data_IF_937098922405
#
_entry.id   IF_937098922405
#
_cell.length_a   1.000
_cell.length_b   1.000
_cell.length_c   1.000
_cell.angle_alpha   90.00
_cell.angle_beta   90.00
_cell.angle_gamma   90.00
#
_symmetry.space_group_name_H-M   'P 1'
#
loop_
_entity.id
_entity.type
_entity.pdbx_description
1 polymer ?
#
# COMPACT_ATOMS: atom_id res chain seq x y z
N UNK A 1 7.13 6.95 6.94
CA UNK A 1 6.60 6.10 6.34
C UNK A 1 5.10 5.62 5.71
N UNK A 2 4.66 6.13 4.78
CA UNK A 2 2.92 5.59 4.59
C UNK A 2 2.70 4.21 4.99
N UNK A 3 2.00 3.95 5.68
CA UNK A 3 1.29 2.94 6.08
C UNK A 3 0.01 2.59 5.63
N UNK A 4 -1.14 1.90 6.24
CA UNK A 4 -2.19 1.36 5.64
C UNK A 4 -3.34 2.86 5.46
N UNK A 5 -3.45 3.53 6.90
CA UNK A 5 -4.04 4.86 6.40
C UNK A 5 -3.43 6.17 5.46
N UNK A 6 -2.60 6.20 5.34
CA UNK A 6 -2.00 7.20 4.02
C UNK A 6 -2.29 6.55 2.52
N UNK A 7 -1.92 5.12 2.60
CA UNK A 7 -2.15 4.76 1.23
C UNK A 7 -3.75 5.07 0.82
N UNK A 8 -4.60 4.52 2.05
CA UNK A 8 -5.78 4.64 2.22
C UNK A 8 -6.46 5.94 1.94
N UNK A 9 -5.43 6.90 2.00
CA UNK A 9 -6.00 8.47 2.15
C UNK A 9 -5.48 8.81 0.68
N UNK A 10 -4.56 8.76 -0.02
CA UNK A 10 -4.21 8.20 -1.76
C UNK A 10 -5.24 7.79 -2.13
N UNK A 11 -6.03 6.71 -1.85
CA UNK A 11 -7.07 5.93 -2.70
C UNK A 11 -8.45 7.18 -2.77
N UNK A 12 -8.49 7.44 -1.35
CA UNK A 12 -9.48 8.13 -1.51
C UNK A 12 -9.84 9.67 -1.84
N UNK A 13 -8.84 9.92 -2.14
CA UNK A 13 -8.20 11.48 -2.93
C UNK A 13 -8.41 11.52 -4.33
N UNK A 14 -7.79 10.56 -4.50
CA UNK A 14 -7.21 10.38 -5.88
C UNK A 14 -8.33 9.91 -6.71
N UNK A 15 -8.84 8.74 -6.36
CA UNK A 15 -10.48 8.68 -6.88
C UNK A 15 -11.51 9.60 -7.21
N UNK A 16 -11.35 10.67 -5.96
CA UNK A 16 -12.40 12.49 -6.14
C UNK A 16 -11.41 12.96 -7.49
N UNK A 17 -10.48 13.21 -7.67
CA UNK A 17 -9.85 14.07 -8.47
C UNK A 17 -9.46 13.60 -9.90
N UNK A 18 -9.27 12.12 -10.09
CA UNK A 18 -8.65 11.88 -11.26
C UNK A 18 -9.52 10.02 -12.11
N UNK A 19 -10.49 10.15 -11.28
CA UNK A 19 -11.30 9.19 -11.58
C UNK A 19 -12.03 9.39 -13.00
N UNK A 20 -11.50 8.41 -13.79
CA UNK A 20 -12.20 8.67 -15.84
C UNK A 20 -11.21 9.50 -15.98
N UNK A 21 -10.16 9.92 -15.70
CA UNK A 21 -8.78 10.81 -16.84
C UNK A 21 -8.92 9.44 -17.59
N UNK A 22 -8.25 9.92 -18.70
CA UNK A 22 -7.62 9.26 -19.94
C UNK A 22 -6.07 9.13 -19.82
N UNK A 23 -5.38 8.35 -19.92
CA UNK A 23 -4.00 7.78 -20.42
C UNK A 23 -3.11 8.13 -21.32
N UNK A 24 -2.09 9.01 -21.55
CA UNK A 24 -1.60 9.27 -22.71
C UNK A 24 -0.70 8.25 -23.11
N UNK A 25 -0.19 7.78 -21.78
CA UNK A 25 1.09 7.01 -21.51
C UNK A 25 2.17 7.68 -20.10
N UNK A 26 3.32 7.35 -19.90
CA UNK A 26 4.15 7.67 -19.20
C UNK A 26 5.30 7.40 -19.57
N UNK A 27 6.33 7.90 -18.47
CA UNK A 27 7.89 7.41 -18.19
C UNK A 27 8.50 7.14 -16.92
N UNK A 28 9.33 6.56 -16.75
CA UNK A 28 9.96 6.09 -15.30
C UNK A 28 11.38 7.43 -15.28
N UNK A 29 11.46 8.25 -14.51
CA UNK A 29 12.53 9.23 -14.98
C UNK A 29 14.10 8.60 -13.39
N UNK A 30 13.72 7.74 -12.87
CA UNK A 30 14.30 6.79 -12.20
C UNK A 30 14.07 5.15 -13.21
N UNK A 31 14.78 4.46 -13.90
CA UNK A 31 14.40 3.47 -14.55
C UNK A 31 14.19 2.38 -13.10
N UNK A 32 14.96 2.07 -12.26
CA UNK A 32 14.76 1.30 -11.10
C UNK A 32 13.14 1.27 -10.34
N UNK A 33 12.35 2.37 -10.36
CA UNK A 33 11.11 2.70 -9.91
C UNK A 33 9.99 1.56 -10.70
N UNK A 34 10.46 1.59 -12.06
CA UNK A 34 9.55 1.22 -13.02
C UNK A 34 9.94 0.36 -13.92
N UNK A 35 10.29 -1.04 -14.12
CA UNK A 35 10.73 -1.61 -15.69
C UNK A 35 9.98 -1.96 -16.47
N UNK A 36 8.24 -2.12 -16.43
CA UNK A 36 7.51 -1.86 -17.45
C UNK A 36 6.66 -1.11 -18.44
N UNK A 37 6.41 -1.68 -19.45
CA UNK A 37 6.20 -0.79 -20.77
C UNK A 37 5.31 -0.09 -20.70
N UNK A 38 5.33 1.23 -20.56
CA UNK A 38 4.57 2.60 -20.49
C UNK A 38 3.05 2.69 -21.79
N UNK A 39 3.69 1.67 -22.98
CA UNK A 39 2.52 1.86 -23.95
C UNK A 39 1.48 1.24 -23.50
N UNK A 40 1.59 0.08 -22.34
CA UNK A 40 0.15 -0.55 -22.12
C UNK A 40 -0.75 0.09 -21.55
N UNK A 41 -0.36 1.43 -20.60
CA UNK A 41 -1.35 2.24 -20.00
C UNK A 41 -1.70 3.47 -21.07
N UNK A 42 -1.35 3.05 -22.68
CA UNK A 42 -1.68 4.47 -23.30
C UNK A 42 -3.49 4.17 -23.80
N UNK A 43 -4.01 5.19 -23.90
CA UNK A 43 -5.52 5.48 -24.41
C UNK A 43 -6.68 5.17 -23.29
N UNK A 44 -5.85 3.92 -22.20
CA UNK A 44 -6.81 3.61 -21.56
C UNK A 44 -7.43 4.75 -20.07
N UNK A 45 -8.41 4.13 -19.94
CA UNK A 45 -9.19 5.08 -18.41
C UNK A 45 -8.85 4.75 -17.00
N UNK A 46 -8.87 5.20 -16.19
CA UNK A 46 -8.82 4.79 -14.91
C UNK A 46 -10.48 4.78 -14.45
N UNK A 47 -10.64 3.51 -14.05
CA UNK A 47 -11.95 2.93 -13.84
C UNK A 47 -12.38 2.77 -12.06
N UNK A 48 -11.09 2.89 -11.11
CA UNK A 48 -11.32 2.81 -9.38
C UNK A 48 -9.94 3.26 -9.41
N UNK A 49 -10.06 2.63 -8.22
CA UNK A 49 -9.15 2.99 -6.76
C UNK A 49 -8.80 1.48 -5.81
N UNK A 50 -8.42 0.77 -5.47
CA UNK A 50 -8.59 -0.24 -4.43
C UNK A 50 -6.87 -0.22 -3.69
N UNK A 51 -7.26 -0.71 -2.43
CA UNK A 51 -6.00 -0.80 -1.73
C UNK A 51 -5.68 -2.13 -1.16
N UNK A 52 -4.37 -2.52 -0.87
CA UNK A 52 -4.03 -4.06 -0.35
C UNK A 52 -3.20 -3.87 0.22
N UNK A 53 -3.15 -3.34 1.63
CA UNK A 53 -1.79 -3.29 2.64
C UNK A 53 -1.60 -2.19 2.57
N UNK A 54 -0.42 -1.75 2.01
CA UNK A 54 0.49 -0.45 1.83
C UNK A 54 0.85 -0.40 -0.06
N UNK A 55 -0.34 -1.05 -0.48
CA UNK A 55 -0.33 -1.33 -1.91
C UNK A 55 -1.33 -0.36 -2.55
N UNK A 56 -1.08 0.54 -3.16
CA UNK A 56 -2.48 1.21 -3.71
C UNK A 56 -2.40 0.77 -5.70
N UNK A 57 -3.08 0.50 -5.66
CA UNK A 57 -3.81 0.04 -7.21
C UNK A 57 -4.74 0.94 -7.61
N UNK A 58 -4.31 1.62 -8.48
CA UNK A 58 -5.33 1.99 -9.90
C UNK A 58 -5.85 1.32 -10.90
N UNK A 59 -7.16 1.00 -11.29
CA UNK A 59 -7.97 0.02 -12.20
C UNK A 59 -7.71 0.87 -13.11
N UNK A 60 -7.06 0.20 -13.70
CA UNK A 60 -7.66 0.90 -15.71
C UNK A 60 -8.46 0.17 -16.02
N UNK A 61 -8.91 0.46 -17.52
CA UNK A 61 -10.12 -0.54 -18.38
C UNK A 61 -9.83 -2.07 -18.67
N UNK A 62 -8.49 -2.35 -18.82
CA UNK A 62 -8.01 -3.22 -19.49
C UNK A 62 -6.72 -3.53 -18.00
N UNK A 63 -5.38 -2.80 -17.60
CA UNK A 63 -4.74 -3.07 -16.59
C UNK A 63 -4.96 -2.39 -15.31
N UNK A 64 -3.84 -2.66 -14.45
CA UNK A 64 -3.50 -2.37 -13.51
C UNK A 64 -2.22 -1.14 -13.37
N UNK A 65 -2.02 0.08 -12.57
CA UNK A 65 -0.76 0.58 -11.88
C UNK A 65 -1.12 0.15 -10.70
N UNK A 66 -0.34 -0.41 -10.05
CA UNK A 66 0.00 -0.55 -8.63
C UNK A 66 1.35 -0.12 -8.05
N UNK A 67 1.35 0.79 -7.29
CA UNK A 67 2.34 1.50 -6.58
C UNK A 67 2.59 1.45 -5.05
N UNK A 68 3.53 1.39 -4.36
CA UNK A 68 4.37 0.74 -3.42
C UNK A 68 4.96 2.02 -3.25
N UNK A 69 4.61 2.64 -2.10
CA UNK A 69 5.24 4.32 -1.91
C UNK A 69 6.75 4.49 -0.83
N UNK A 70 6.94 3.03 0.09
CA UNK A 70 7.99 2.61 0.79
C UNK A 70 8.21 3.71 1.69
N UNK A 71 9.43 4.47 2.17
CA UNK A 71 9.75 5.14 3.14
C UNK A 71 9.15 6.56 2.82
N UNK A 72 9.21 7.25 1.72
CA UNK A 72 9.30 8.56 1.87
C UNK A 72 8.52 8.88 -0.21
N UNK A 73 7.82 8.00 -0.53
CA UNK A 73 7.38 8.09 -1.74
C UNK A 73 5.89 8.83 -1.40
N UNK A 74 5.18 9.81 -2.40
CA UNK A 74 4.16 10.32 -2.22
C UNK A 74 3.63 10.07 -3.91
N UNK A 75 2.39 10.52 -3.88
CA UNK A 75 1.81 10.77 -5.00
C UNK A 75 1.10 12.62 -4.89
N UNK A 76 1.75 12.70 -6.69
CA UNK A 76 1.52 14.48 -6.58
C UNK A 76 0.80 14.33 -8.20
N UNK A 77 -0.64 15.02 -8.20
CA UNK A 77 -1.61 15.78 -9.70
C UNK A 77 -0.68 16.86 -9.57
N UNK A 78 -0.54 17.10 -11.08
CA UNK A 78 0.40 18.60 -11.23
C UNK A 78 0.46 18.58 -12.67
N UNK A 79 0.50 19.82 -13.65
CA UNK A 79 0.84 20.20 -14.39
C UNK A 79 2.16 19.72 -14.90
N UNK A 80 3.49 20.59 -14.13
CA UNK A 80 4.15 20.50 -14.25
C UNK A 80 5.38 18.95 -13.38
N UNK A 81 6.46 18.70 -13.79
CA UNK A 81 6.88 17.58 -13.07
C UNK A 81 7.80 18.33 -11.85
N UNK A 82 7.29 17.60 -10.80
CA UNK A 82 7.74 17.84 -9.24
C UNK A 82 9.49 17.46 -9.24
N UNK A 83 10.23 17.92 -8.48
CA UNK A 83 11.52 17.94 -8.09
C UNK A 83 11.35 16.37 -7.47
N UNK A 84 12.50 15.75 -7.41
CA UNK A 84 12.43 13.90 -7.16
C UNK A 84 11.59 13.49 -7.66
N UNK A 85 10.61 13.53 -8.94
CA UNK A 85 9.82 12.44 -9.42
C UNK A 85 10.65 11.04 -9.87
N UNK A 86 9.99 10.00 -9.58
CA UNK A 86 10.81 8.91 -10.30
C UNK A 86 9.73 8.25 -11.59
N UNK A 87 8.73 8.24 -11.01
CA UNK A 87 7.89 7.78 -12.67
C UNK A 87 6.71 9.08 -12.53
N UNK A 88 6.43 9.32 -13.96
CA UNK A 88 4.95 10.16 -14.43
C UNK A 88 4.31 9.35 -15.23
N UNK A 89 2.83 9.73 -15.01
CA UNK A 89 1.73 8.99 -16.19
C UNK A 89 1.40 10.64 -16.83
N UNK A 90 1.09 10.44 -18.14
CA UNK A 90 0.54 12.12 -18.59
C UNK A 90 -1.22 11.50 -18.97
N UNK A 91 -1.40 12.59 -19.00
CA UNK A 91 -3.39 12.65 -19.11
C UNK A 91 -3.15 13.23 -20.39
N UNK A 92 -4.64 13.15 -20.99
CA UNK A 92 -5.06 13.88 -22.36
C UNK A 92 -5.10 15.29 -21.83
N UNK A 93 -5.59 15.47 -20.47
CA UNK A 93 -6.01 16.97 -19.81
C UNK A 93 -4.62 18.11 -19.71
N UNK A 94 -3.60 17.11 -20.13
CA UNK A 94 -2.25 18.08 -19.68
C UNK A 94 -2.13 17.78 -18.46
N UNK A 95 -2.65 16.91 -17.53
CA UNK A 95 -1.95 16.72 -16.17
C UNK A 95 -0.98 15.97 -16.69
N UNK A 96 -0.86 15.68 -15.03
CA UNK A 96 0.28 14.22 -14.70
C UNK A 96 0.20 13.64 -12.93
N UNK A 97 -0.08 12.68 -13.18
CA UNK A 97 0.41 12.06 -11.83
C UNK A 97 1.85 11.14 -11.84
N UNK A 98 2.48 12.13 -10.37
CA UNK A 98 4.03 12.04 -10.56
C UNK A 98 3.98 10.92 -8.96
N UNK A 99 4.67 9.68 -9.43
CA UNK A 99 5.56 9.06 -8.03
C UNK A 99 6.44 10.32 -7.80
N UNK A 100 6.84 10.85 -6.83
CA UNK A 100 7.88 11.92 -5.96
C UNK A 100 8.56 10.91 -4.90
N UNK A 101 9.79 10.95 -5.01
CA UNK A 101 10.39 9.75 -4.04
C UNK A 101 11.86 10.59 -3.69
N UNK A 102 12.53 10.83 -3.09
CA UNK A 102 13.74 11.63 -2.92
C UNK A 102 14.69 10.31 -2.25
N UNK A 103 14.04 8.99 -1.60
CA UNK A 103 14.87 8.57 -1.75
C UNK A 103 15.47 7.28 -2.84
N UNK A 104 14.03 7.08 -3.64
CA UNK A 104 14.22 6.22 -4.77
C UNK A 104 13.89 5.16 -4.81
N UNK A 105 12.79 4.99 -3.22
CA UNK A 105 12.50 3.43 -2.92
C UNK A 105 11.61 2.89 -3.33
N UNK A 106 10.21 4.12 -3.57
CA UNK A 106 9.27 3.83 -4.65
C UNK A 106 9.14 2.85 -5.85
N UNK A 107 7.84 2.08 -5.16
CA UNK A 107 7.78 1.46 -6.44
C UNK A 107 6.37 1.15 -7.31
N UNK A 108 6.63 1.09 -8.91
CA UNK A 108 5.41 0.85 -9.89
C UNK A 108 5.80 -0.21 -10.61
N UNK A 109 4.18 -0.58 -10.55
CA UNK A 109 4.21 -1.96 -11.80
C UNK A 109 3.04 -1.66 -12.77
N UNK A 110 3.01 -2.31 -13.65
CA UNK A 110 1.80 -1.77 -14.70
C UNK A 110 1.93 -3.61 -15.39
N UNK A 111 0.31 -3.61 -14.93
CA UNK A 111 0.19 -5.36 -14.97
C UNK A 111 -1.11 -5.87 -15.25
N UNK A 112 -1.67 -6.51 -16.16
CA UNK A 112 -2.97 -7.21 -16.35
C UNK A 112 -3.33 -8.24 -14.98
N UNK A 113 -2.25 -8.82 -14.21
CA UNK A 113 -2.96 -9.24 -13.05
C UNK A 113 -2.06 -9.01 -11.84
N UNK A 114 -2.46 -8.40 -10.98
CA UNK A 114 -2.09 -7.84 -9.77
C UNK A 114 -1.75 -8.89 -8.14
N UNK A 115 -2.16 -10.14 -8.56
CA UNK A 115 -2.13 -11.32 -7.55
C UNK A 115 -0.48 -11.62 -7.66
N UNK A 116 0.29 -11.84 -8.52
CA UNK A 116 1.91 -12.06 -8.09
C UNK A 116 2.19 -10.86 -7.54
N UNK A 117 2.04 -9.66 -7.16
CA UNK A 117 2.94 -8.12 -6.74
C UNK A 117 2.02 -9.02 -5.20
N UNK A 118 0.95 -9.07 -4.70
CA UNK A 118 0.12 -9.04 -3.37
C UNK A 118 0.04 -10.33 -2.75
N UNK A 119 0.28 -11.28 -3.61
CA UNK A 119 0.03 -13.34 -2.82
C UNK A 119 0.83 -13.18 -1.88
N UNK A 120 1.76 -12.84 -1.09
CA UNK A 120 2.76 -12.73 -0.32
C UNK A 120 1.83 -12.62 1.08
N UNK A 121 0.57 -11.47 0.87
CA UNK A 121 0.15 -10.33 1.71
C UNK A 121 -1.05 -11.08 2.88
N UNK A 122 -0.52 -10.96 3.91
CA UNK A 122 -1.37 -12.08 5.26
C UNK A 122 -2.62 -11.33 5.34
N UNK A 123 -3.41 -11.45 5.94
CA UNK A 123 -4.77 -10.67 6.14
C UNK A 123 -4.62 -8.83 6.25
N UNK A 124 -5.91 -8.91 5.76
CA UNK A 124 -5.78 -7.33 5.41
C UNK A 124 -7.11 -6.65 7.09
N UNK A 125 -5.93 -6.05 7.71
CA UNK A 125 -7.04 -6.08 9.53
C UNK A 125 -8.20 -5.02 9.24
N UNK A 126 -8.42 -4.37 8.03
CA UNK A 126 -9.79 -4.01 8.49
C UNK A 126 -10.86 -4.27 7.40
N UNK A 127 -10.85 -6.05 7.00
CA UNK A 127 -11.36 -7.11 5.99
C UNK A 127 -12.44 -7.41 7.46
N UNK A 128 -13.63 -7.73 6.99
CA UNK A 128 -14.60 -8.71 7.62
C UNK A 128 -13.86 -10.08 7.73
N UNK A 129 -12.91 -10.56 7.60
CA UNK A 129 -12.61 -11.57 7.84
C UNK A 129 -11.50 -12.03 8.40
N UNK A 130 -11.30 -10.54 9.21
CA UNK A 130 -9.95 -10.40 10.13
C UNK A 130 -10.79 -10.45 11.55
N UNK A 131 -11.29 -11.74 12.20
CA UNK A 131 -12.15 -11.63 13.21
C UNK A 131 -10.98 -12.12 14.62
N UNK A 132 -11.71 -11.83 15.15
CA UNK A 132 -10.89 -12.17 16.69
C UNK A 132 -10.46 -13.70 16.95
N UNK A 133 -11.25 -14.71 16.62
CA UNK A 133 -11.18 -16.21 16.31
C UNK A 133 -10.13 -16.34 15.68
N UNK A 134 -10.10 -15.49 14.06
CA UNK A 134 -9.14 -16.16 13.64
C UNK A 134 -7.58 -15.34 14.00
N UNK A 135 -7.68 -13.97 14.19
CA UNK A 135 -6.73 -13.17 15.10
C UNK A 135 -5.73 -13.91 15.90
N UNK A 136 -6.50 -15.02 16.77
CA UNK A 136 -6.23 -15.71 17.66
C UNK A 136 -5.52 -16.82 17.11
N UNK A 137 -6.04 -17.94 16.76
CA UNK A 137 -5.44 -18.89 16.06
C UNK A 137 -4.01 -18.60 15.35
N UNK A 138 -4.18 -17.37 14.86
CA UNK A 138 -3.02 -16.53 14.04
C UNK A 138 -1.65 -16.99 15.15
N UNK A 139 -1.86 -16.04 16.31
CA UNK A 139 -1.19 -15.63 17.48
C UNK A 139 -0.69 -16.69 18.14
N UNK A 140 -1.50 -17.88 17.94
CA UNK A 140 -1.19 -18.98 19.41
C UNK A 140 -0.04 -19.54 18.24
N UNK A 141 0.31 -19.39 16.98
CA UNK A 141 0.65 -20.58 16.15
C UNK A 141 2.21 -19.43 15.71
N UNK A 142 2.83 -18.67 17.09
CA UNK A 142 3.60 -17.70 16.82
C UNK A 142 4.91 -17.35 18.30
N UNK A 143 5.73 -17.72 18.27
CA UNK A 143 6.43 -18.26 19.84
C UNK A 143 7.55 -16.10 19.82
N UNK A 144 7.57 -15.56 18.46
CA UNK A 144 8.41 -14.77 18.55
C UNK A 144 7.71 -13.26 19.20
N UNK A 145 8.04 -12.56 19.21
CA UNK A 145 7.69 -10.73 20.30
C UNK A 145 6.68 -10.88 19.27
N UNK A 146 6.16 -9.45 20.12
CA UNK A 146 4.25 -8.90 19.60
C UNK A 146 4.82 -8.31 18.11
N UNK A 147 5.87 -7.37 18.58
CA UNK A 147 5.73 -5.75 17.62
C UNK A 147 6.26 -6.67 16.18
N UNK A 148 7.95 -7.38 16.05
CA UNK A 148 7.92 -7.46 14.88
C UNK A 148 7.06 -8.50 13.86
N UNK A 149 6.03 -9.11 14.77
CA UNK A 149 4.96 -10.40 14.44
C UNK A 149 3.95 -9.21 13.38
N UNK A 150 4.00 -7.85 14.11
CA UNK A 150 2.73 -6.82 13.37
C UNK A 150 3.75 -6.17 12.36
N UNK A 151 4.63 -6.23 12.13
CA UNK A 151 5.40 -5.26 11.18
C UNK A 151 5.51 -6.46 9.74
N UNK A 152 5.15 -7.43 9.80
CA UNK A 152 4.85 -8.80 9.03
C UNK A 152 4.12 -8.70 8.19
N UNK A 153 4.41 -8.29 7.12
CA UNK A 153 3.11 -7.84 5.97
C UNK A 153 2.73 -9.30 5.57
N UNK A 154 3.61 -10.77 5.34
CA UNK A 154 2.62 -11.68 5.55
C UNK A 154 1.71 -12.77 6.70
N UNK A 155 2.02 -11.87 7.65
CA UNK A 155 0.80 -11.76 8.79
C UNK A 155 0.01 -10.87 8.72
N UNK A 156 -0.11 -9.89 9.14
CA UNK A 156 -0.84 -8.69 9.03
C UNK A 156 -0.56 -7.77 7.91
N UNK A 157 -1.32 -7.63 6.97
CA UNK A 157 -1.04 -6.35 5.84
C UNK A 157 -1.36 -4.86 5.98
N UNK A 158 -0.27 -4.13 5.74
CA UNK A 158 -0.44 -2.52 6.08
C UNK A 158 -0.07 -2.15 7.50
N UNK A 159 0.23 -3.06 8.19
CA UNK A 159 0.35 -2.54 9.78
C UNK A 159 2.36 -1.86 9.48
N UNK A 160 2.78 -0.87 9.85
CA UNK A 160 4.21 -0.16 9.89
C UNK A 160 4.62 0.12 11.10
N UNK A 161 5.75 0.90 11.58
CA UNK A 161 6.08 1.03 12.85
C UNK A 161 5.19 1.46 13.75
N UNK A 162 4.57 2.86 12.87
CA UNK A 162 3.82 4.00 13.72
C UNK A 162 2.29 3.32 13.99
N UNK A 163 1.97 2.44 13.55
CA UNK A 163 0.59 1.54 14.00
C UNK A 163 0.97 0.48 14.89
N UNK A 164 2.36 -0.04 14.81
CA UNK A 164 2.67 -1.14 15.64
C UNK A 164 2.86 -0.99 17.00
N UNK A 165 3.39 0.38 16.91
CA UNK A 165 3.80 0.99 18.41
C UNK A 165 2.64 2.14 19.08
N UNK A 166 1.54 2.23 18.01
CA UNK A 166 0.28 2.70 18.27
C UNK A 166 -1.01 1.72 18.81
N UNK A 167 -0.92 0.71 18.14
CA UNK A 167 -1.43 -0.31 18.92
C UNK A 167 -1.55 -0.95 20.08
N UNK A 168 0.38 -1.38 20.40
CA UNK A 168 0.63 -2.02 21.44
C UNK A 168 0.35 -1.31 22.34
N UNK A 169 0.90 0.30 22.30
CA UNK A 169 0.18 1.16 23.25
C UNK A 169 -1.23 1.34 24.21
N UNK A 170 -1.74 1.47 22.66
CA UNK A 170 -3.79 1.19 23.80
C UNK A 170 -3.81 -0.01 24.02
N UNK A 171 -3.09 -1.39 23.60
CA UNK A 171 -3.87 -2.40 24.23
C UNK A 171 -2.57 -2.43 25.26
N UNK A 172 -2.11 -1.72 26.05
CA UNK A 172 -1.31 -1.58 26.91
C UNK A 172 0.36 -3.25 26.87
N UNK A 173 0.28 -3.14 26.17
CA UNK A 173 1.15 -4.58 25.63
C UNK A 173 2.57 -4.09 25.63
N UNK A 174 3.48 -4.36 26.30
CA UNK A 174 4.83 -4.77 25.67
C UNK A 174 5.42 -5.10 24.58
N UNK A 175 6.49 -3.95 23.81
CA UNK A 175 6.61 -4.93 21.85
C UNK A 175 7.61 -6.44 22.14
N UNK A 176 8.36 -6.41 23.32
CA UNK A 176 8.65 -7.30 23.35
C UNK A 176 8.40 -8.69 23.95
N UNK A 177 6.81 -8.58 24.90
CA UNK A 177 6.14 -9.63 24.97
C UNK A 177 5.39 -10.60 23.81
N UNK A 178 6.02 -11.90 23.97
CA UNK A 178 6.24 -13.38 23.12
C UNK A 178 4.50 -12.86 22.88
N UNK A 179 4.22 -13.34 21.59
CA UNK A 179 2.53 -13.79 20.73
C UNK A 179 1.94 -14.42 21.06
N UNK A 180 2.72 -15.81 21.87
CA UNK A 180 1.89 -16.75 22.31
C UNK A 180 1.82 -16.89 23.73
N UNK A 181 2.06 -15.69 24.81
CA UNK A 181 2.01 -15.74 26.42
C UNK A 181 1.17 -14.52 26.52
N UNK A 182 0.58 -14.35 25.59
CA UNK A 182 -0.80 -13.19 25.25
C UNK A 182 -2.23 -13.69 26.00
N UNK A 183 -2.59 -13.29 27.02
CA UNK A 183 -3.81 -13.50 27.73
C UNK A 183 -5.42 -13.38 26.65
N UNK A 184 -6.17 -13.50 26.68
CA UNK A 184 -7.15 -13.80 26.28
C UNK A 184 -7.83 -12.15 26.19
N UNK A 185 -7.66 -11.48 27.38
CA UNK A 185 -8.00 -10.16 27.26
C UNK A 185 -7.03 -9.48 26.42
N UNK A 186 -5.68 -9.41 26.37
CA UNK A 186 -4.80 -8.95 25.82
C UNK A 186 -5.03 -9.02 24.04
N UNK A 187 -5.28 -10.16 23.64
CA UNK A 187 -5.80 -10.49 22.22
C UNK A 187 -6.57 -9.83 22.17
N UNK A 188 -7.63 -9.75 22.94
CA UNK A 188 -9.38 -8.90 22.18
C UNK A 188 -8.75 -7.63 22.44
N UNK A 189 -7.88 -7.22 23.11
CA UNK A 189 -8.21 -5.29 23.17
C UNK A 189 -6.83 -5.24 22.02
N UNK A 190 -5.78 -5.63 21.95
CA UNK A 190 -5.01 -5.93 20.52
C UNK A 190 -5.33 -5.89 18.89
N UNK A 191 -6.91 -6.84 19.37
CA UNK A 191 -7.53 -6.85 17.77
C UNK A 191 -8.58 -5.97 17.56
#
# INVERSE_FOLDING_TARGET
MPELPEVDSYRTGLAKMIKGWKLEGGKPLWPKACTDDFKIVKNQKIIGFDRRGKYLIINLTNDYIVVHLRMTGRIDVAKDTPKYTTVEFYFDNNQKMCLVDPRKFGKVWITNDVKPIIKNLGIEPLSRKFTLNKFKKLLTKRSGTIKPLLLNQAFIAGIGNYLADEILFRASIHPLRKANTLSKKEIKNLH
#
